data_IF_195854435745
#
_entry.id   IF_195854435745
#
_cell.length_a   1.000
_cell.length_b   1.000
_cell.length_c   1.000
_cell.angle_alpha   90.00
_cell.angle_beta   90.00
_cell.angle_gamma   90.00
#
_symmetry.space_group_name_H-M   'P 1'
#
loop_
_entity.id
_entity.type
_entity.pdbx_description
1 polymer ?
#
# COMPACT_ATOMS: atom_id res chain seq x y z
N UNK A 1 19.15 -71.43 28.07
CA UNK A 1 20.27 -70.96 27.63
C UNK A 1 20.57 -70.80 26.56
N UNK A 2 21.12 -69.57 26.00
CA UNK A 2 21.38 -69.11 24.11
C UNK A 2 20.69 -68.64 23.52
N UNK A 3 20.31 -67.52 23.13
CA UNK A 3 20.91 -66.44 22.21
C UNK A 3 21.36 -66.91 20.90
N UNK A 4 20.69 -65.90 20.33
CA UNK A 4 21.04 -65.75 18.59
C UNK A 4 20.28 -64.95 17.91
N UNK A 5 20.56 -63.91 17.87
CA UNK A 5 19.38 -62.85 17.49
C UNK A 5 20.52 -62.26 16.07
N UNK A 6 19.74 -62.50 14.93
CA UNK A 6 20.50 -62.16 13.33
C UNK A 6 20.88 -60.19 13.56
N UNK A 7 22.15 -59.97 13.43
CA UNK A 7 22.43 -58.72 12.71
C UNK A 7 22.55 -58.49 11.32
N UNK A 8 21.53 -58.05 10.64
CA UNK A 8 21.32 -57.50 9.37
C UNK A 8 22.58 -56.72 8.98
N UNK A 9 23.33 -57.29 7.97
CA UNK A 9 24.32 -56.03 7.46
C UNK A 9 24.20 -54.84 7.14
N UNK A 10 24.87 -53.91 7.61
CA UNK A 10 24.63 -52.32 7.07
C UNK A 10 25.71 -52.43 5.75
N UNK A 11 24.87 -52.17 4.56
CA UNK A 11 25.59 -51.68 3.30
C UNK A 11 26.29 -50.41 3.13
N UNK A 12 27.54 -50.51 3.14
CA UNK A 12 28.24 -49.40 2.90
C UNK A 12 28.57 -49.01 1.51
N UNK A 13 28.19 -48.06 1.09
CA UNK A 13 28.45 -47.85 -0.01
C UNK A 13 29.90 -47.64 -0.21
N UNK A 14 30.48 -48.08 -1.37
CA UNK A 14 31.82 -47.58 -1.93
C UNK A 14 32.23 -46.69 -2.49
N UNK A 15 32.61 -45.38 -2.24
CA UNK A 15 33.33 -44.56 -2.88
C UNK A 15 34.31 -45.22 -3.80
N UNK A 16 34.88 -44.78 -5.14
CA UNK A 16 35.61 -45.27 -6.11
C UNK A 16 37.12 -45.43 -6.21
N UNK A 17 37.64 -44.60 -5.21
CA UNK A 17 38.74 -44.12 -5.06
C UNK A 17 39.95 -44.62 -3.89
N UNK A 18 39.68 -45.96 -3.37
CA UNK A 18 40.74 -47.18 -2.67
C UNK A 18 41.19 -47.92 -3.66
N UNK A 19 42.39 -48.07 -4.07
CA UNK A 19 43.64 -48.74 -4.54
C UNK A 19 42.78 -50.39 -4.07
N UNK A 20 42.57 -51.34 -5.07
CA UNK A 20 42.12 -52.77 -5.50
C UNK A 20 43.26 -53.46 -4.44
N UNK A 21 44.04 -53.56 -3.62
CA UNK A 21 45.17 -54.07 -3.58
C UNK A 21 44.97 -55.82 -4.01
N UNK A 22 44.48 -55.95 -5.27
CA UNK A 22 44.83 -57.57 -5.03
C UNK A 22 45.83 -58.59 -4.65
N UNK A 23 45.30 -59.20 -3.35
CA UNK A 23 46.58 -59.83 -3.18
C UNK A 23 46.95 -61.04 -3.33
N UNK A 24 47.94 -61.47 -4.38
CA UNK A 24 48.39 -62.37 -4.99
C UNK A 24 49.55 -62.76 -4.25
N UNK A 25 49.24 -64.01 -3.27
CA UNK A 25 49.81 -64.77 -2.20
C UNK A 25 51.11 -65.53 -3.31
N UNK A 26 52.69 -65.07 -2.73
CA UNK A 26 53.17 -65.78 -2.88
C UNK A 26 54.94 -65.62 -2.26
N UNK A 27 55.62 -65.85 -1.41
CA UNK A 27 56.91 -65.27 -0.66
C UNK A 27 56.84 -65.10 0.89
N UNK A 28 57.37 -65.81 1.64
CA UNK A 28 57.27 -65.16 2.70
C UNK A 28 58.84 -64.46 3.59
N UNK A 29 58.72 -62.87 4.26
CA UNK A 29 59.57 -62.08 5.32
C UNK A 29 59.18 -60.71 5.14
N UNK A 30 58.46 -60.38 6.40
CA UNK A 30 58.83 -59.37 7.11
C UNK A 30 58.29 -57.97 6.05
N UNK A 31 57.50 -57.77 6.14
CA UNK A 31 56.60 -56.62 6.45
C UNK A 31 56.52 -55.75 7.38
N UNK A 32 57.38 -55.27 8.34
CA UNK A 32 57.44 -54.80 9.21
C UNK A 32 56.18 -53.36 9.62
N UNK A 33 54.83 -54.34 10.09
CA UNK A 33 54.13 -52.82 9.86
C UNK A 33 53.97 -52.00 11.45
N UNK A 34 54.75 -51.11 10.96
CA UNK A 34 55.12 -49.75 12.14
C UNK A 34 53.72 -49.24 12.87
N UNK A 35 52.82 -49.96 13.57
CA UNK A 35 51.21 -49.76 13.77
C UNK A 35 51.46 -48.00 14.42
N UNK A 36 52.74 -47.78 15.11
CA UNK A 36 52.92 -46.42 15.80
C UNK A 36 52.94 -45.31 14.95
N UNK A 37 53.79 -46.16 13.61
CA UNK A 37 53.73 -44.57 12.94
C UNK A 37 52.71 -44.52 11.78
N UNK A 38 51.88 -45.13 11.48
CA UNK A 38 50.23 -45.08 11.21
C UNK A 38 49.51 -44.79 11.63
N UNK A 39 49.58 -44.72 13.32
CA UNK A 39 48.82 -44.20 14.25
C UNK A 39 49.04 -43.15 14.27
N UNK A 40 50.11 -42.89 14.33
CA UNK A 40 50.74 -41.40 14.64
C UNK A 40 49.62 -40.16 13.87
N UNK A 41 50.40 -40.87 12.15
CA UNK A 41 50.25 -40.61 10.71
C UNK A 41 48.18 -39.95 11.03
N UNK A 42 47.17 -41.14 11.46
CA UNK A 42 45.81 -41.21 11.74
C UNK A 42 45.35 -40.13 12.84
N UNK A 43 46.38 -39.75 14.17
CA UNK A 43 46.19 -38.70 14.91
C UNK A 43 46.42 -37.02 13.92
N UNK A 44 47.07 -37.43 13.26
CA UNK A 44 47.89 -35.52 12.29
C UNK A 44 46.53 -35.44 11.06
N UNK A 45 45.75 -36.52 10.69
CA UNK A 45 44.53 -36.42 9.34
C UNK A 45 43.70 -36.06 10.65
N UNK A 46 43.63 -36.34 11.77
CA UNK A 46 42.24 -35.98 12.48
C UNK A 46 42.13 -34.70 13.18
N UNK A 47 43.50 -34.15 13.74
CA UNK A 47 44.02 -33.11 14.05
C UNK A 47 43.72 -32.16 12.70
N UNK A 48 43.92 -32.28 12.04
CA UNK A 48 44.04 -31.69 10.70
C UNK A 48 42.07 -31.31 10.00
N UNK A 49 41.26 -32.82 9.87
CA UNK A 49 40.38 -32.48 10.10
C UNK A 49 39.12 -31.67 11.38
N UNK A 50 39.83 -31.75 12.14
CA UNK A 50 38.83 -31.39 13.42
C UNK A 50 39.35 -29.81 12.97
N UNK A 51 40.20 -29.29 12.97
CA UNK A 51 41.01 -27.64 12.82
C UNK A 51 40.10 -27.09 11.90
N UNK A 52 39.95 -27.75 10.47
CA UNK A 52 39.28 -27.50 9.54
C UNK A 52 37.80 -27.35 9.79
N UNK A 53 37.16 -28.25 10.07
CA UNK A 53 35.73 -28.07 11.34
C UNK A 53 35.12 -26.95 12.28
N UNK A 54 36.60 -26.80 13.09
CA UNK A 54 36.28 -25.48 14.01
C UNK A 54 36.41 -24.20 12.98
N UNK A 55 37.77 -23.94 12.04
CA UNK A 55 37.35 -23.35 11.58
C UNK A 55 36.03 -22.69 10.73
N UNK A 56 35.49 -23.45 9.86
CA UNK A 56 34.19 -23.69 9.64
C UNK A 56 33.20 -22.71 10.16
N UNK A 57 33.30 -23.93 11.71
CA UNK A 57 32.13 -23.52 12.54
C UNK A 57 32.30 -21.85 13.25
N UNK A 58 33.25 -21.29 13.01
CA UNK A 58 34.20 -20.50 13.50
C UNK A 58 33.93 -19.22 12.97
N UNK A 59 33.71 -19.16 11.61
CA UNK A 59 33.25 -19.04 10.17
C UNK A 59 31.79 -18.04 10.31
N UNK A 60 31.08 -19.78 10.03
CA UNK A 60 29.64 -19.30 10.13
C UNK A 60 29.21 -18.55 11.89
N UNK A 61 29.64 -19.20 12.60
CA UNK A 61 29.12 -18.08 13.89
C UNK A 61 29.59 -16.82 13.64
N UNK A 62 30.65 -15.95 13.32
CA UNK A 62 30.76 -15.00 13.06
C UNK A 62 30.23 -14.35 12.08
N UNK A 63 30.26 -14.86 10.92
CA UNK A 63 29.06 -14.70 9.67
C UNK A 63 27.15 -13.91 10.72
N UNK A 64 27.00 -15.26 11.05
CA UNK A 64 25.83 -15.62 12.13
C UNK A 64 25.60 -13.89 13.03
N UNK A 65 26.59 -13.61 13.96
CA UNK A 65 27.00 -12.62 14.85
C UNK A 65 26.99 -11.47 14.15
N UNK A 66 27.61 -11.08 12.97
CA UNK A 66 27.52 -9.97 12.00
C UNK A 66 26.34 -9.79 11.79
N UNK A 67 25.69 -10.76 11.61
CA UNK A 67 24.17 -10.39 10.40
C UNK A 67 23.30 -10.16 11.56
N UNK A 68 23.26 -10.78 12.79
CA UNK A 68 22.78 -10.28 13.98
C UNK A 68 22.99 -9.00 14.52
N UNK A 69 23.83 -8.27 14.25
CA UNK A 69 24.48 -7.04 14.64
C UNK A 69 24.12 -6.12 13.59
N UNK A 70 23.79 -6.26 12.49
CA UNK A 70 23.26 -6.07 11.62
C UNK A 70 21.76 -5.22 11.60
N UNK A 71 21.07 -6.46 11.46
CA UNK A 71 19.73 -6.67 11.70
C UNK A 71 19.13 -5.55 12.81
N UNK A 72 20.06 -5.58 14.26
CA UNK A 72 19.97 -4.60 15.76
C UNK A 72 20.19 -3.55 15.24
N UNK A 73 20.88 -3.46 14.38
CA UNK A 73 21.33 -1.88 14.17
C UNK A 73 20.32 -0.99 12.94
N UNK A 74 19.29 -1.84 12.37
CA UNK A 74 18.11 -1.28 11.54
C UNK A 74 17.07 -0.87 12.41
N UNK A 75 16.85 -1.82 13.31
CA UNK A 75 15.84 -1.54 14.29
C UNK A 75 14.97 -0.03 14.87
N UNK A 76 15.85 0.30 15.34
CA UNK A 76 15.46 1.83 15.37
C UNK A 76 15.15 2.65 14.10
N UNK A 77 15.82 2.78 13.01
CA UNK A 77 15.11 3.21 11.84
C UNK A 77 13.85 2.45 11.58
N UNK A 78 13.61 1.30 11.27
CA UNK A 78 12.26 0.56 11.47
C UNK A 78 11.01 0.96 12.37
N UNK A 79 11.90 1.20 13.53
CA UNK A 79 10.75 1.73 14.41
C UNK A 79 10.34 3.33 14.33
N UNK A 80 11.41 4.04 13.83
CA UNK A 80 11.23 5.43 13.71
C UNK A 80 9.84 5.21 12.35
N UNK A 81 10.02 5.03 11.31
CA UNK A 81 9.80 4.63 10.05
C UNK A 81 7.93 4.57 10.64
N UNK A 82 7.93 3.14 11.58
CA UNK A 82 6.52 3.01 12.01
C UNK A 82 5.61 3.83 13.01
N UNK A 83 6.81 4.29 13.58
CA UNK A 83 6.18 5.77 14.51
C UNK A 83 5.62 6.62 13.20
N UNK A 84 6.27 7.36 12.38
CA UNK A 84 5.52 8.15 11.34
C UNK A 84 4.74 7.59 10.93
N UNK A 85 4.54 6.50 10.19
CA UNK A 85 3.09 6.00 9.94
C UNK A 85 1.87 5.75 10.45
N UNK A 86 2.26 5.17 11.91
CA UNK A 86 1.08 5.26 13.35
C UNK A 86 0.62 7.15 13.14
N UNK A 87 1.61 7.77 13.40
CA UNK A 87 1.07 9.46 13.40
C UNK A 87 0.22 9.82 12.42
N UNK A 88 0.68 9.13 10.93
CA UNK A 88 0.15 9.80 9.95
C UNK A 88 -1.47 9.57 9.47
N UNK A 89 -1.37 7.84 9.89
CA UNK A 89 -2.91 7.01 10.61
C UNK A 89 -3.83 7.30 10.76
N UNK A 90 -3.06 8.20 12.35
CA UNK A 90 -4.21 8.72 13.30
C UNK A 90 -4.39 9.60 12.91
N UNK A 91 -3.31 11.03 12.45
CA UNK A 91 -4.45 11.98 12.17
C UNK A 91 -5.28 12.06 10.94
N UNK A 92 -4.93 11.04 9.97
CA UNK A 92 -6.15 10.83 8.68
C UNK A 92 -7.49 10.20 9.40
N UNK A 93 -7.31 9.14 10.33
CA UNK A 93 -8.25 8.61 11.08
C UNK A 93 -9.20 9.87 11.81
N UNK A 94 -8.43 10.41 12.32
CA UNK A 94 -8.96 11.67 13.68
C UNK A 94 -9.60 12.46 12.19
N UNK A 95 -8.89 12.81 11.15
CA UNK A 95 -9.99 13.87 10.19
C UNK A 95 -10.98 13.56 9.39
N UNK A 96 -11.23 12.26 8.83
CA UNK A 96 -12.46 11.48 8.36
C UNK A 96 -13.62 11.74 8.76
N UNK A 97 -13.80 11.94 9.96
CA UNK A 97 -15.72 12.44 10.18
C UNK A 97 -15.55 14.08 9.69
N UNK A 98 -14.41 14.91 10.15
CA UNK A 98 -14.85 16.23 9.06
C UNK A 98 -15.22 15.70 7.26
N UNK A 99 -14.05 14.82 6.79
CA UNK A 99 -14.38 14.59 5.79
C UNK A 99 -15.77 13.69 5.07
N UNK A 100 -16.09 13.36 5.66
CA UNK A 100 -17.78 12.61 5.62
C UNK A 100 -18.64 14.19 6.03
N UNK A 101 -18.51 15.08 6.85
CA UNK A 101 -19.15 16.25 7.63
C UNK A 101 -19.59 16.64 6.39
N UNK A 102 -18.39 17.07 5.44
CA UNK A 102 -18.29 17.86 4.26
C UNK A 102 -18.95 17.28 3.13
N UNK A 103 -18.61 16.20 3.21
CA UNK A 103 -19.73 15.30 2.02
C UNK A 103 -21.21 15.15 2.03
N UNK A 104 -21.37 15.06 3.16
CA UNK A 104 -22.88 15.06 3.54
C UNK A 104 -23.76 16.32 3.21
N UNK A 105 -23.30 17.56 3.82
CA UNK A 105 -23.58 18.93 3.58
C UNK A 105 -23.60 19.13 2.35
N UNK A 106 -22.40 18.52 1.74
CA UNK A 106 -22.28 19.01 -0.13
C UNK A 106 -23.88 18.17 -0.74
N UNK A 107 -23.81 17.08 -0.22
CA UNK A 107 -24.92 16.42 -1.10
C UNK A 107 -26.35 16.60 -0.22
N UNK A 108 -26.42 17.18 0.62
CA UNK A 108 -27.24 17.67 1.09
C UNK A 108 -27.83 19.37 0.42
N UNK A 109 -26.76 19.91 -0.19
CA UNK A 109 -26.84 21.00 -1.02
C UNK A 109 -27.30 20.80 -2.30
N UNK A 110 -26.81 19.83 -2.87
CA UNK A 110 -27.49 19.71 -4.39
C UNK A 110 -28.87 19.65 -5.05
N UNK A 111 -30.05 19.06 -4.16
CA UNK A 111 -31.44 19.62 -4.53
C UNK A 111 -31.81 20.83 -4.51
N UNK A 112 -31.15 21.65 -3.49
CA UNK A 112 -31.23 23.15 -3.39
C UNK A 112 -30.60 23.55 -4.68
N UNK A 113 -29.46 23.18 -4.79
CA UNK A 113 -28.72 24.03 -5.85
C UNK A 113 -29.55 23.93 -7.40
N UNK A 114 -29.71 22.27 -7.68
CA UNK A 114 -30.61 22.09 -8.56
C UNK A 114 -31.86 22.88 -8.54
N UNK A 115 -32.70 23.34 -7.94
CA UNK A 115 -33.43 23.93 -7.76
C UNK A 115 -33.79 25.60 -7.60
N UNK A 116 -32.69 25.93 -7.22
CA UNK A 116 -32.11 27.86 -7.77
C UNK A 116 -31.99 27.45 -9.25
N UNK A 117 -31.05 26.62 -10.08
CA UNK A 117 -30.79 26.55 -11.56
C UNK A 117 -32.20 26.84 -12.00
N UNK A 118 -33.50 25.79 -11.70
CA UNK A 118 -34.14 25.24 -12.34
C UNK A 118 -35.26 26.90 -12.20
N UNK A 119 -35.35 27.18 -11.22
CA UNK A 119 -36.16 28.84 -10.94
C UNK A 119 -35.67 29.67 -11.72
N UNK A 120 -34.34 29.68 -12.07
CA UNK A 120 -33.82 31.16 -13.16
C UNK A 120 -34.02 30.49 -14.32
N UNK A 121 -34.25 28.93 -14.78
CA UNK A 121 -34.38 28.72 -16.52
C UNK A 121 -35.94 28.95 -16.44
N UNK A 122 -36.80 28.67 -15.47
CA UNK A 122 -38.18 29.30 -15.38
C UNK A 122 -38.69 30.76 -15.84
N UNK A 123 -37.89 31.46 -14.76
CA UNK A 123 -37.69 32.56 -14.99
C UNK A 123 -37.11 33.59 -16.19
N UNK A 124 -36.17 33.06 -16.71
CA UNK A 124 -35.59 33.33 -17.76
C UNK A 124 -36.61 32.90 -19.05
N UNK A 125 -37.13 32.02 -19.47
CA UNK A 125 -38.50 31.40 -20.02
C UNK A 125 -39.55 32.65 -19.98
N UNK A 126 -40.36 32.67 -19.03
CA UNK A 126 -40.91 34.09 -18.66
C UNK A 126 -40.87 35.18 -19.41
N UNK A 127 -39.37 35.68 -19.38
CA UNK A 127 -39.04 36.78 -19.64
C UNK A 127 -39.08 36.75 -21.52
N UNK A 128 -38.53 35.95 -21.73
CA UNK A 128 -37.91 35.57 -23.44
C UNK A 128 -39.85 35.50 -23.80
N UNK A 129 -40.67 35.32 -23.00
CA UNK A 129 -42.28 34.90 -24.10
C UNK A 129 -42.69 36.45 -23.89
N UNK A 130 -42.50 36.76 -22.77
CA UNK A 130 -43.05 38.69 -22.63
C UNK A 130 -42.18 39.28 -23.70
N UNK A 131 -40.61 39.08 -24.07
CA UNK A 131 -40.41 40.01 -25.13
C UNK A 131 -40.56 39.56 -26.01
N UNK A 132 -40.94 38.52 -26.67
CA UNK A 132 -41.65 37.98 -28.00
C UNK A 132 -42.81 38.59 -27.75
N UNK A 133 -43.51 38.72 -26.93
CA UNK A 133 -45.16 39.04 -26.86
C UNK A 133 -45.08 40.48 -27.42
N UNK A 134 -43.91 41.54 -26.34
CA UNK A 134 -43.68 42.69 -26.74
C UNK A 134 -43.36 43.53 -27.90
N UNK A 135 -42.59 42.49 -28.27
CA UNK A 135 -41.96 42.37 -29.84
C UNK A 135 -43.38 42.53 -31.32
N UNK A 136 -44.11 41.30 -30.54
CA UNK A 136 -45.37 41.20 -31.66
C UNK A 136 -46.40 42.41 -31.75
N UNK A 137 -46.37 42.72 -30.16
CA UNK A 137 -47.26 44.24 -30.30
C UNK A 137 -46.94 45.28 -31.07
N UNK A 138 -45.77 45.68 -30.32
CA UNK A 138 -44.94 46.44 -31.10
C UNK A 138 -45.23 46.87 -32.83
N UNK A 139 -44.82 45.60 -33.70
CA UNK A 139 -44.83 45.76 -34.58
C UNK A 139 -46.20 45.37 -35.28
N UNK A 140 -47.39 45.16 -34.52
CA UNK A 140 -48.94 44.79 -35.20
C UNK A 140 -49.09 47.02 -34.85
N UNK A 141 -48.70 47.37 -33.82
CA UNK A 141 -48.94 49.10 -33.87
C UNK A 141 -48.24 49.52 -35.01
N UNK A 142 -46.87 49.23 -35.55
CA UNK A 142 -46.06 50.17 -36.26
C UNK A 142 -47.01 50.01 -37.73
N UNK A 143 -47.27 49.21 -37.84
CA UNK A 143 -48.21 48.47 -39.40
C UNK A 143 -49.21 49.18 -39.36
N UNK A 144 -50.18 49.60 -38.26
CA UNK A 144 -51.49 50.44 -37.57
C UNK A 144 -50.95 52.12 -37.89
N UNK A 145 -49.74 52.49 -37.46
CA UNK A 145 -49.12 54.13 -37.41
C UNK A 145 -49.07 54.68 -38.72
N UNK A 146 -50.12 55.85 -39.14
CA UNK A 146 -49.06 56.23 -39.94
C UNK A 146 -47.71 56.63 -40.12
N UNK A 147 -46.95 56.99 -41.35
CA UNK A 147 -45.92 57.32 -42.03
C UNK A 147 -44.92 58.25 -40.82
N UNK A 148 -45.58 59.46 -40.76
CA UNK A 148 -45.01 60.54 -40.19
C UNK A 148 -44.72 60.45 -38.67
N UNK A 149 -45.81 59.35 -37.72
CA UNK A 149 -45.61 59.06 -36.50
C UNK A 149 -44.45 57.39 -36.30
N UNK A 150 -44.28 56.84 -37.66
CA UNK A 150 -44.09 55.47 -37.65
C UNK A 150 -42.03 55.44 -37.00
N UNK A 151 -41.38 56.69 -36.81
CA UNK A 151 -40.22 56.85 -36.66
C UNK A 151 -40.04 56.47 -35.12
N UNK A 152 -40.90 57.87 -34.59
CA UNK A 152 -41.11 57.60 -32.99
C UNK A 152 -41.74 56.71 -32.02
N UNK A 153 -42.44 55.26 -32.47
CA UNK A 153 -43.02 54.82 -31.82
C UNK A 153 -42.03 53.63 -32.34
N UNK A 154 -41.08 53.48 -33.23
CA UNK A 154 -39.65 52.35 -33.42
C UNK A 154 -38.62 53.11 -32.49
N UNK A 155 -38.50 53.95 -32.04
CA UNK A 155 -37.69 54.66 -31.08
C UNK A 155 -38.10 54.13 -29.62
N UNK A 156 -39.53 54.34 -29.48
CA UNK A 156 -39.81 53.63 -28.47
C UNK A 156 -39.71 52.30 -28.45
N UNK A 157 -40.12 51.37 -29.04
CA UNK A 157 -39.75 49.75 -29.65
C UNK A 157 -38.77 49.86 -29.24
N UNK A 158 -37.50 50.21 -29.98
CA UNK A 158 -36.40 49.79 -29.94
C UNK A 158 -35.59 49.91 -28.26
N UNK A 159 -35.95 51.08 -27.53
CA UNK A 159 -36.02 51.47 -26.09
C UNK A 159 -36.22 50.25 -25.13
N UNK A 160 -37.46 50.31 -25.43
CA UNK A 160 -38.12 49.31 -24.92
C UNK A 160 -37.45 48.08 -24.58
N UNK A 161 -37.55 47.27 -26.04
CA UNK A 161 -36.64 46.20 -26.03
C UNK A 161 -35.25 46.05 -25.49
N UNK A 162 -34.69 46.91 -25.76
CA UNK A 162 -33.09 47.49 -25.35
C UNK A 162 -33.73 47.18 -23.76
N UNK A 163 -34.26 48.14 -23.00
CA UNK A 163 -34.54 47.03 -21.51
C UNK A 163 -34.70 46.06 -21.30
N UNK A 164 -35.45 45.41 -21.76
CA UNK A 164 -36.40 44.34 -21.75
C UNK A 164 -35.16 43.25 -21.82
N UNK A 165 -34.09 43.48 -22.57
CA UNK A 165 -32.66 42.16 -23.28
C UNK A 165 -31.87 42.62 -22.12
N UNK A 166 -31.72 44.21 -21.64
CA UNK A 166 -31.09 44.11 -20.24
C UNK A 166 -31.32 43.35 -19.09
N UNK A 167 -32.57 43.56 -18.63
CA UNK A 167 -33.13 42.96 -17.80
C UNK A 167 -32.70 41.27 -17.64
N UNK A 168 -33.02 40.70 -19.35
CA UNK A 168 -32.88 39.74 -19.50
C UNK A 168 -31.14 38.73 -19.44
N UNK A 169 -30.37 39.68 -20.17
CA UNK A 169 -29.07 39.71 -19.75
C UNK A 169 -28.47 39.86 -18.12
N UNK A 170 -29.27 40.43 -17.28
CA UNK A 170 -29.32 40.45 -15.77
C UNK A 170 -29.25 39.16 -15.30
N UNK A 171 -30.62 38.36 -15.39
CA UNK A 171 -30.98 37.62 -15.49
C UNK A 171 -30.12 35.93 -15.39
N UNK A 172 -29.52 36.23 -16.70
CA UNK A 172 -28.53 35.18 -17.09
C UNK A 172 -27.40 35.47 -16.28
N UNK A 173 -27.02 36.57 -16.08
CA UNK A 173 -25.11 36.78 -15.31
C UNK A 173 -25.76 36.14 -13.87
N UNK A 174 -26.88 36.06 -13.21
CA UNK A 174 -27.18 35.61 -11.99
C UNK A 174 -27.02 34.03 -12.16
N UNK A 175 -27.96 33.68 -12.88
CA UNK A 175 -27.73 32.57 -12.94
C UNK A 175 -26.83 31.42 -13.89
N UNK A 176 -25.74 32.45 -14.40
CA UNK A 176 -24.29 31.74 -14.57
C UNK A 176 -23.44 32.24 -13.25
N UNK A 177 -23.69 32.92 -12.07
CA UNK A 177 -22.81 33.00 -11.22
C UNK A 177 -23.22 31.90 -10.09
N UNK A 178 -24.50 31.46 -10.45
CA UNK A 178 -25.21 30.48 -9.84
C UNK A 178 -24.64 29.56 -10.04
N UNK A 179 -24.25 28.84 -11.30
CA UNK A 179 -24.15 27.57 -11.88
C UNK A 179 -22.00 27.75 -11.98
N UNK A 180 -21.64 28.20 -11.62
CA UNK A 180 -20.02 28.75 -11.33
C UNK A 180 -19.89 28.22 -10.46
N UNK A 181 -20.57 28.83 -9.48
CA UNK A 181 -20.17 28.17 -7.73
C UNK A 181 -20.49 26.26 -8.12
N UNK A 182 -21.60 26.01 -8.29
CA UNK A 182 -21.66 24.66 -8.37
C UNK A 182 -20.99 23.66 -9.08
N UNK A 183 -20.45 24.54 -10.14
CA UNK A 183 -19.31 23.80 -10.88
C UNK A 183 -17.67 23.76 -10.13
N UNK A 184 -17.62 24.96 -9.16
CA UNK A 184 -16.73 24.93 -8.63
C UNK A 184 -16.41 24.05 -7.21
N UNK A 185 -18.19 23.48 -6.51
CA UNK A 185 -18.32 22.75 -5.85
C UNK A 185 -18.09 21.17 -6.50
N UNK A 186 -18.63 21.10 -7.73
CA UNK A 186 -18.01 19.69 -8.43
C UNK A 186 -16.70 19.50 -8.67
N UNK A 187 -15.65 20.35 -8.87
CA UNK A 187 -14.88 20.33 -9.18
C UNK A 187 -13.83 20.04 -7.91
N UNK A 188 -14.80 20.72 -6.67
CA UNK A 188 -13.40 19.74 -5.10
C UNK A 188 -13.99 18.24 -4.56
N UNK A 189 -15.62 18.02 -5.48
CA UNK A 189 -15.95 16.50 -5.47
C UNK A 189 -15.41 15.73 -6.09
N UNK A 190 -14.17 15.79 -7.56
CA UNK A 190 -13.83 15.18 -8.14
C UNK A 190 -12.21 15.23 -7.88
N UNK A 191 -11.66 15.82 -7.20
CA UNK A 191 -10.51 15.79 -6.26
C UNK A 191 -10.57 15.17 -4.88
N UNK A 192 -11.78 15.14 -4.23
CA UNK A 192 -12.10 14.31 -3.21
C UNK A 192 -12.23 12.50 -3.52
N UNK A 193 -13.07 12.53 -4.65
CA UNK A 193 -13.17 11.40 -5.21
C UNK A 193 -11.47 10.65 -5.53
N UNK A 194 -10.87 11.71 -6.03
CA UNK A 194 -9.82 11.15 -7.25
C UNK A 194 -8.60 10.62 -5.57
N UNK A 195 -8.97 10.71 -4.59
CA UNK A 195 -8.36 11.44 -3.09
C UNK A 195 -8.49 9.46 -2.90
N UNK A 196 -9.86 9.82 -2.36
CA UNK A 196 -10.27 8.50 -1.92
C UNK A 196 -9.75 6.95 -2.97
N UNK A 197 -10.55 7.19 -4.15
CA UNK A 197 -10.05 6.13 -4.80
C UNK A 197 -8.47 5.65 -4.74
N UNK A 198 -7.36 6.80 -4.58
CA UNK A 198 -5.90 6.64 -4.45
C UNK A 198 -5.85 5.71 -3.05
N UNK A 199 -6.68 6.05 -1.85
CA UNK A 199 -6.55 5.67 -0.95
C UNK A 199 -7.30 4.37 -0.57
N UNK A 200 -8.19 4.00 -1.21
CA UNK A 200 -8.76 2.16 -1.55
C UNK A 200 -7.68 1.84 -2.49
N UNK A 201 -7.02 1.62 -3.78
CA UNK A 201 -6.04 1.30 -4.20
C UNK A 201 -4.68 0.81 -3.04
N UNK A 202 -4.52 2.04 -2.42
CA UNK A 202 -3.21 2.10 -1.27
C UNK A 202 -3.27 0.50 0.04
N UNK A 203 -4.91 0.71 0.17
CA UNK A 203 -5.24 0.32 1.55
C UNK A 203 -5.21 -1.09 1.79
N UNK A 204 -5.43 -2.14 0.56
CA UNK A 204 -4.66 -3.29 0.77
C UNK A 204 -3.39 -3.70 0.44
N UNK A 205 -2.90 -2.75 0.10
CA UNK A 205 -1.12 -3.09 0.12
C UNK A 205 -0.51 -2.85 1.68
N UNK A 206 -1.08 -1.99 2.32
CA UNK A 206 -0.55 -1.53 3.37
C UNK A 206 -1.60 -2.54 4.50
N UNK A 207 -2.82 -3.18 4.38
CA UNK A 207 -3.17 -4.20 5.17
C UNK A 207 -1.79 -5.34 5.25
N UNK A 208 -1.68 -5.84 4.00
CA UNK A 208 -0.74 -6.62 3.89
C UNK A 208 0.31 -7.06 4.11
N UNK A 209 1.07 -5.62 4.26
CA UNK A 209 2.51 -5.15 4.76
C UNK A 209 2.55 -5.42 6.78
N UNK A 210 1.42 -4.99 6.77
CA UNK A 210 0.97 -4.70 8.10
C UNK A 210 0.79 -6.57 8.96
N UNK A 211 0.23 -7.46 8.10
CA UNK A 211 0.30 -8.71 8.51
C UNK A 211 1.85 -9.47 8.13
N UNK A 212 2.66 -9.19 7.45
CA UNK A 212 3.90 -9.57 7.26
C UNK A 212 4.64 -9.14 8.45
N UNK A 213 4.53 -7.48 8.76
CA UNK A 213 5.36 -7.45 9.55
C UNK A 213 4.64 -7.78 11.35
N UNK A 214 3.01 -8.07 11.54
CA UNK A 214 3.12 -8.88 12.79
C UNK A 214 3.54 -10.06 12.60
N UNK A 215 3.64 -10.89 11.47
CA UNK A 215 3.88 -12.44 11.40
C UNK A 215 5.21 -12.62 12.07
N UNK A 216 6.24 -11.64 11.04
CA UNK A 216 7.49 -11.27 11.73
C UNK A 216 8.01 -10.91 12.89
N UNK A 217 7.41 -10.29 13.68
CA UNK A 217 7.18 -10.16 14.64
C UNK A 217 6.88 -11.06 15.84
N UNK A 218 5.83 -12.07 15.61
CA UNK A 218 5.65 -12.93 16.18
C UNK A 218 6.56 -14.40 16.21
N UNK A 219 7.22 -14.34 15.29
CA UNK A 219 8.64 -15.17 15.12
C UNK A 219 9.97 -14.51 16.25
N UNK A 220 10.02 -14.07 15.75
CA UNK A 220 11.04 -13.24 16.95
C UNK A 220 11.16 -12.95 18.50
N UNK A 221 9.47 -13.10 18.67
CA UNK A 221 9.15 -13.53 19.85
C UNK A 221 9.10 -15.27 21.02
N UNK A 222 9.02 -16.45 19.56
CA UNK A 222 9.02 -17.63 19.96
C UNK A 222 10.58 -18.09 19.97
N UNK A 223 11.39 -17.61 19.16
CA UNK A 223 12.85 -17.96 19.54
C UNK A 223 13.61 -17.67 20.87
N UNK A 224 13.32 -16.47 21.78
CA UNK A 224 13.83 -16.16 22.98
C UNK A 224 13.12 -16.91 23.71
N UNK A 225 12.34 -17.98 23.29
CA UNK A 225 12.01 -18.92 25.06
C UNK A 225 12.23 -20.03 24.83
N UNK A 226 13.02 -20.29 24.38
CA UNK A 226 13.47 -22.18 24.30
C UNK A 226 15.09 -21.46 25.05
N UNK A 227 15.93 -20.83 25.77
CA UNK A 227 17.21 -21.05 26.21
C UNK A 227 16.89 -21.26 27.54
N UNK A 228 16.12 -21.61 28.57
CA UNK A 228 15.91 -21.60 29.72
C UNK A 228 15.42 -23.27 30.42
N UNK A 229 15.54 -24.07 29.68
CA UNK A 229 15.60 -25.11 30.10
C UNK A 229 16.55 -26.28 30.54
N UNK A 230 17.53 -26.15 31.36
CA UNK A 230 18.64 -26.88 31.92
C UNK A 230 19.04 -26.98 33.08
N UNK A 231 18.00 -28.36 33.53
CA UNK A 231 18.27 -29.24 34.86
C UNK A 231 19.81 -28.93 35.44
N UNK A 232 19.24 -28.98 37.25
CA UNK A 232 20.68 -29.34 37.74
C UNK A 232 19.51 -30.25 38.67
N UNK A 233 18.79 -31.36 38.52
CA UNK A 233 18.81 -32.18 39.63
C UNK A 233 19.88 -33.00 40.00
N UNK A 234 19.45 -32.99 41.61
CA UNK A 234 20.34 -34.14 42.64
C UNK A 234 21.71 -34.18 42.22
N UNK A 235 22.78 -34.30 43.66
CA UNK A 235 23.17 -35.24 44.40
C UNK A 235 23.84 -34.97 45.36
N UNK A 236 23.89 -35.54 46.79
CA UNK A 236 24.19 -35.75 48.41
C UNK A 236 25.38 -35.61 48.64
N UNK A 237 25.34 -35.25 50.05
CA UNK A 237 26.97 -36.13 50.76
C UNK A 237 27.68 -34.79 51.26
N UNK A 238 27.43 -34.86 52.90
CA UNK A 238 28.44 -34.08 53.92
C UNK A 238 27.77 -33.88 55.08
#
# INVERSE_FOLDING_TARGET
MSTGQEYQGLAINRDPDYPDVRMNHNGPNNYVFHPLEDYQMQLMLLEQQNKKRLLMARQEYKEHVDAQVTALQTIPSVLDQLNVAHISVKELLANLPTYFHKIEDFKSSIPGDIKTLQDYEEKLDKKEAEIRSLEIRYNELIHMTPQAQRGDLQQVRDKAMLTMQQDREGLTRDRDNAAEKIEENNGRIERLGVALGRSRELMPELIEDLKILALKLRDVQMDNSNDSIGTIGDTHGG
#
